data_IF_397798754654
#
_entry.id   IF_397798754654
#
_cell.length_a   1.000
_cell.length_b   1.000
_cell.length_c   1.000
_cell.angle_alpha   90.00
_cell.angle_beta   90.00
_cell.angle_gamma   90.00
#
_symmetry.space_group_name_H-M   'P 1'
#
loop_
_entity.id
_entity.type
_entity.pdbx_description
1 polymer ?
#
# COMPACT_ATOMS: atom_id res chain seq x y z
N UNK A 1 -18.24 -15.20 -17.41
CA UNK A 1 -18.06 -14.05 -16.30
C UNK A 1 -16.94 -13.50 -17.18
N UNK A 2 -16.63 -12.43 -17.36
CA UNK A 2 -16.07 -11.81 -18.24
C UNK A 2 -14.70 -11.37 -16.78
N UNK A 3 -13.30 -11.92 -17.28
CA UNK A 3 -12.06 -11.31 -16.44
C UNK A 3 -11.44 -10.59 -16.89
N UNK A 4 -11.27 -9.51 -16.22
CA UNK A 4 -10.30 -8.11 -16.81
C UNK A 4 -9.04 -8.49 -15.96
N UNK A 5 -8.06 -7.36 -16.60
CA UNK A 5 -6.56 -7.75 -16.28
C UNK A 5 -6.45 -6.24 -15.93
N UNK A 6 -5.47 -6.02 -15.15
CA UNK A 6 -5.07 -4.97 -14.36
C UNK A 6 -3.84 -4.64 -14.51
N UNK A 7 -3.02 -4.05 -15.31
CA UNK A 7 -1.65 -3.78 -15.51
C UNK A 7 -1.30 -2.69 -14.50
N UNK A 8 -0.55 -2.33 -13.24
CA UNK A 8 -0.60 -1.41 -12.59
C UNK A 8 1.02 -0.80 -12.39
N UNK A 9 1.68 -0.49 -12.26
CA UNK A 9 3.11 0.06 -11.61
C UNK A 9 3.29 0.72 -10.59
N UNK A 10 4.13 1.24 -9.88
CA UNK A 10 4.57 1.65 -8.47
C UNK A 10 6.04 2.74 -8.86
N UNK A 11 5.92 3.77 -8.03
CA UNK A 11 7.24 4.66 -8.60
C UNK A 11 7.10 5.58 -6.88
N UNK A 12 8.20 5.75 -6.31
CA UNK A 12 8.74 6.61 -5.23
C UNK A 12 10.11 6.75 -5.12
N UNK A 13 9.89 8.18 -4.94
CA UNK A 13 11.54 8.94 -5.29
C UNK A 13 11.27 9.57 -3.76
N UNK A 14 12.50 9.77 -3.37
CA UNK A 14 13.01 11.00 -2.02
C UNK A 14 12.73 12.46 -2.63
N UNK A 15 13.02 12.45 -3.65
CA UNK A 15 13.27 13.63 -4.52
C UNK A 15 14.76 14.68 -3.47
N UNK A 16 14.68 15.39 -3.37
CA UNK A 16 15.42 16.61 -2.75
C UNK A 16 15.78 16.13 -1.28
N UNK A 17 15.07 15.72 -0.54
CA UNK A 17 14.98 14.95 0.69
C UNK A 17 16.16 13.86 1.16
N UNK A 18 16.62 13.25 2.04
CA UNK A 18 17.44 12.74 3.08
C UNK A 18 16.81 11.35 2.58
N UNK A 19 15.60 11.55 3.05
CA UNK A 19 14.83 10.03 3.69
C UNK A 19 13.59 10.21 2.84
N UNK A 20 13.27 8.77 1.79
CA UNK A 20 11.97 9.24 1.68
C UNK A 20 10.51 8.75 2.98
N UNK A 21 9.80 9.33 3.11
CA UNK A 21 9.05 9.69 3.90
C UNK A 21 7.48 8.43 3.60
N UNK A 22 7.34 8.13 1.79
CA UNK A 22 6.09 7.59 1.10
C UNK A 22 6.60 6.29 1.40
N UNK A 23 5.28 5.66 1.80
CA UNK A 23 5.44 4.35 1.22
C UNK A 23 4.17 4.00 0.05
N UNK A 24 4.24 2.81 -0.44
CA UNK A 24 3.34 2.01 -0.78
C UNK A 24 3.02 0.47 -1.32
N UNK A 25 2.40 0.04 -1.36
CA UNK A 25 1.91 -1.12 -1.17
C UNK A 25 0.81 -1.90 -1.85
N UNK A 26 0.87 -2.77 -2.41
CA UNK A 26 0.17 -3.55 -3.08
C UNK A 26 -0.59 -4.77 -2.82
N UNK A 27 -1.88 -5.09 -2.88
CA UNK A 27 -2.70 -6.51 -2.17
C UNK A 27 -2.94 -6.74 -3.97
N UNK A 28 -2.80 -8.42 -4.45
CA UNK A 28 -3.80 -8.97 -5.18
C UNK A 28 -4.30 -9.89 -5.16
N UNK A 29 -6.01 -10.06 -5.85
CA UNK A 29 -6.40 -11.31 -5.20
C UNK A 29 -7.65 -10.51 -6.04
N UNK A 30 -9.21 -11.31 -5.89
CA UNK A 30 -10.40 -11.11 -6.26
C UNK A 30 -10.39 -9.42 -6.59
N UNK A 31 -10.39 -9.07 -5.04
CA UNK A 31 -9.93 -7.63 -4.74
C UNK A 31 -8.66 -6.90 -5.02
N UNK A 32 -8.69 -6.33 -5.72
CA UNK A 32 -7.11 -5.77 -5.75
C UNK A 32 -6.89 -4.34 -4.91
N UNK A 33 -6.05 -4.40 -3.82
CA UNK A 33 -5.61 -3.08 -2.71
C UNK A 33 -4.49 -2.64 -3.17
N UNK A 34 -4.78 -1.43 -3.17
CA UNK A 34 -3.50 -0.06 -4.05
C UNK A 34 -3.71 1.29 -2.64
N UNK A 35 -2.37 0.82 -1.93
CA UNK A 35 -2.16 1.95 -0.95
C UNK A 35 -1.37 2.63 -0.78
N UNK A 36 -1.27 3.59 -0.48
CA UNK A 36 -0.27 4.87 -0.27
C UNK A 36 -0.12 5.92 0.65
N UNK A 37 0.55 5.70 1.67
CA UNK A 37 1.35 6.86 2.87
C UNK A 37 2.23 7.71 2.72
N UNK A 38 1.93 9.17 3.00
CA UNK A 38 2.58 10.01 3.34
C UNK A 38 3.31 10.00 4.64
N UNK A 39 4.48 9.88 5.40
CA UNK A 39 4.46 10.71 6.52
C UNK A 39 4.83 12.20 6.37
N UNK A 40 4.25 12.49 7.50
CA UNK A 40 4.43 14.16 8.16
C UNK A 40 5.54 14.88 7.99
N UNK A 41 6.64 14.18 7.90
CA UNK A 41 7.88 15.21 8.11
C UNK A 41 8.30 15.87 9.04
N UNK A 42 9.23 16.29 9.77
CA UNK A 42 9.60 17.18 10.88
C UNK A 42 9.54 16.83 12.41
N UNK A 43 8.86 15.48 12.45
CA UNK A 43 8.52 14.85 13.73
C UNK A 43 9.33 13.73 13.92
N UNK A 44 9.95 13.63 12.66
CA UNK A 44 11.38 11.76 13.11
C UNK A 44 10.24 11.00 12.63
N UNK A 45 10.97 9.76 12.46
CA UNK A 45 10.16 8.57 12.01
C UNK A 45 9.32 8.67 10.65
N UNK A 46 8.82 9.75 10.12
CA UNK A 46 7.65 9.51 9.21
C UNK A 46 7.80 8.41 8.12
N UNK A 47 9.01 8.02 7.49
CA UNK A 47 9.20 6.80 6.76
C UNK A 47 8.98 5.50 7.58
N UNK A 48 9.31 5.22 8.78
CA UNK A 48 8.58 4.53 9.53
C UNK A 48 7.04 4.37 10.00
N UNK A 49 6.77 5.63 10.14
CA UNK A 49 4.74 5.33 10.07
C UNK A 49 4.20 5.47 8.85
N UNK A 50 4.67 5.74 7.75
CA UNK A 50 4.29 5.49 6.75
C UNK A 50 3.96 3.79 6.04
N UNK A 51 5.40 3.14 6.74
CA UNK A 51 5.54 1.92 6.54
C UNK A 51 4.75 0.88 7.11
N UNK A 52 4.73 1.43 7.94
CA UNK A 52 3.43 0.79 9.44
C UNK A 52 1.93 0.39 8.46
N UNK A 53 1.57 2.14 8.40
CA UNK A 53 0.39 2.26 7.97
C UNK A 53 0.24 1.38 6.42
N UNK A 54 0.89 1.37 5.83
CA UNK A 54 1.13 0.76 4.84
C UNK A 54 0.88 -0.91 4.59
N UNK A 55 1.51 -1.13 5.76
CA UNK A 55 1.66 -2.54 5.88
C UNK A 55 0.27 -3.03 6.61
N UNK A 56 0.06 -2.12 7.50
CA UNK A 56 -1.53 -2.49 8.47
C UNK A 56 -2.76 -2.96 7.38
N UNK A 57 -2.68 -1.80 6.46
CA UNK A 57 -3.32 -1.62 5.65
C UNK A 57 -3.84 -3.08 4.70
N UNK A 58 -2.21 -3.36 4.01
CA UNK A 58 -2.34 -4.47 3.03
C UNK A 58 -2.76 -5.50 3.64
N UNK A 59 -2.35 -5.60 5.24
CA UNK A 59 -2.75 -7.13 6.22
C UNK A 59 -3.99 -6.86 6.06
N UNK A 60 -4.87 -6.12 6.14
CA UNK A 60 -6.34 -6.15 6.46
C UNK A 60 -7.27 -6.59 5.27
N UNK A 61 -6.60 -5.68 4.29
CA UNK A 61 -6.94 -5.83 2.71
C UNK A 61 -6.95 -7.38 2.62
N UNK A 62 -5.98 -8.20 2.71
CA UNK A 62 -5.76 -10.01 2.43
C UNK A 62 -6.64 -10.52 3.39
N UNK A 63 -6.73 -10.07 4.79
CA UNK A 63 -7.91 -10.82 5.20
C UNK A 63 -9.13 -10.82 4.76
N UNK A 64 -9.67 -9.69 4.16
CA UNK A 64 -11.00 -9.62 3.97
C UNK A 64 -11.67 -9.98 2.05
N UNK A 65 -10.16 -10.33 1.80
CA UNK A 65 -10.47 -10.73 0.36
C UNK A 65 -10.57 -12.43 0.87
N UNK A 66 -9.85 -13.19 1.32
CA UNK A 66 -9.95 -14.70 1.83
C UNK A 66 -11.57 -14.51 2.27
N UNK A 67 -12.21 -13.92 3.05
CA UNK A 67 -13.41 -13.97 3.62
C UNK A 67 -14.80 -13.91 2.57
N UNK A 68 -14.41 -13.15 1.21
CA UNK A 68 -15.72 -12.83 0.16
C UNK A 68 -15.39 -14.20 -1.06
N UNK A 69 -14.28 -15.30 -0.85
CA UNK A 69 -14.17 -16.32 -1.73
C UNK A 69 -15.11 -17.43 -1.07
N UNK A 70 -15.43 -17.44 0.41
CA UNK A 70 -16.08 -18.31 1.13
C UNK A 70 -17.42 -18.31 0.96
N UNK A 71 -18.31 -17.01 0.40
CA UNK A 71 -19.75 -17.06 0.09
C UNK A 71 -20.32 -16.91 -1.69
#
# INVERSE_FOLDING_TARGET
MKKYSCDHSALSLAGTGKENEDALGVTEGAVSCFVLADGLGGHGNGALASRLAVQAACETCKCSAELSEDL
#
